data_IF_806446726055
#
_entry.id   IF_806446726055
#
_cell.length_a   1.000
_cell.length_b   1.000
_cell.length_c   1.000
_cell.angle_alpha   90.00
_cell.angle_beta   90.00
_cell.angle_gamma   90.00
#
_symmetry.space_group_name_H-M   'P 1'
#
loop_
_entity.id
_entity.type
_entity.pdbx_description
1 polymer ?
#
# COMPACT_ATOMS: atom_id res chain seq x y z
N UNK A 1 -7.16 -46.83 20.47
CA UNK A 1 -7.14 -45.92 19.37
C UNK A 1 -6.89 -44.81 19.54
N UNK A 2 -5.64 -44.41 19.18
CA UNK A 2 -5.67 -42.72 19.99
C UNK A 2 -6.06 -41.34 18.94
N UNK A 3 -6.97 -41.21 19.54
CA UNK A 3 -7.33 -39.73 19.01
C UNK A 3 -6.38 -38.94 19.21
N UNK A 4 -5.61 -38.57 18.06
CA UNK A 4 -4.49 -37.00 17.99
C UNK A 4 -5.25 -36.16 17.89
N UNK A 5 -5.36 -35.46 19.26
CA UNK A 5 -5.76 -34.16 18.80
C UNK A 5 -4.90 -33.20 18.51
N UNK A 6 -5.50 -32.75 17.28
CA UNK A 6 -4.37 -31.78 16.65
C UNK A 6 -4.10 -30.42 17.54
N UNK A 7 -3.42 -30.23 18.02
CA UNK A 7 -3.12 -29.01 18.81
C UNK A 7 -2.84 -27.68 17.60
N UNK A 8 -4.31 -26.97 17.61
CA UNK A 8 -4.47 -25.79 16.39
C UNK A 8 -3.30 -24.60 17.04
N UNK A 9 -1.89 -24.72 16.43
CA UNK A 9 -0.73 -24.05 16.89
C UNK A 9 -1.16 -22.59 16.58
N UNK A 10 -1.41 -21.96 17.86
CA UNK A 10 -1.74 -20.45 17.12
C UNK A 10 -0.70 -19.45 16.49
N UNK A 11 -1.47 -18.70 15.60
CA UNK A 11 -0.96 -17.93 14.22
C UNK A 11 0.24 -17.26 15.04
N UNK A 12 0.40 -16.94 15.73
CA UNK A 12 0.82 -15.73 16.63
C UNK A 12 2.34 -16.73 17.04
N UNK A 13 2.04 -17.71 17.21
CA UNK A 13 3.47 -18.92 17.31
C UNK A 13 4.36 -19.58 16.38
N UNK A 14 3.51 -19.52 15.17
CA UNK A 14 3.62 -19.95 13.75
C UNK A 14 4.65 -18.76 12.86
N UNK A 15 3.98 -17.84 13.57
CA UNK A 15 4.92 -16.44 13.04
C UNK A 15 6.32 -16.63 13.62
N UNK A 16 6.58 -16.78 14.65
CA UNK A 16 7.29 -16.55 15.54
C UNK A 16 8.84 -17.46 14.90
N UNK A 17 8.49 -18.48 14.39
CA UNK A 17 9.40 -19.29 13.76
C UNK A 17 10.05 -19.18 12.82
N UNK A 18 8.99 -18.53 11.73
CA UNK A 18 9.20 -18.07 10.18
C UNK A 18 9.56 -17.11 9.84
N UNK A 19 10.45 -17.02 9.06
CA UNK A 19 11.27 -16.11 8.74
C UNK A 19 10.61 -14.85 7.78
N UNK A 20 10.91 -13.49 7.68
CA UNK A 20 10.09 -12.52 7.47
C UNK A 20 9.42 -12.31 6.18
N UNK A 21 10.24 -13.17 4.98
CA UNK A 21 10.19 -13.09 3.96
C UNK A 21 9.00 -14.30 3.95
N UNK A 22 8.85 -14.89 4.70
CA UNK A 22 7.94 -16.65 4.17
C UNK A 22 6.95 -16.39 5.18
N UNK A 23 6.46 -15.61 5.68
CA UNK A 23 5.14 -15.06 6.51
C UNK A 23 4.18 -15.68 5.52
N UNK A 24 4.48 -14.83 4.72
CA UNK A 24 3.57 -14.93 3.03
C UNK A 24 3.28 -15.97 2.63
N UNK A 25 3.85 -16.95 3.19
CA UNK A 25 3.91 -18.52 2.65
C UNK A 25 3.18 -19.50 3.29
N UNK A 26 2.95 -19.21 4.42
CA UNK A 26 1.71 -20.04 5.73
C UNK A 26 0.03 -19.57 4.85
N UNK A 27 -0.37 -21.06 5.01
CA UNK A 27 -1.55 -21.08 4.61
C UNK A 27 -2.64 -20.63 4.99
N UNK A 28 -2.55 -20.57 6.54
CA UNK A 28 -3.65 -19.58 7.16
C UNK A 28 -3.50 -17.63 6.78
N UNK A 29 -1.80 -17.30 6.63
CA UNK A 29 -2.24 -16.09 6.06
C UNK A 29 -2.52 -15.72 4.60
N UNK A 30 -2.69 -16.32 4.15
CA UNK A 30 -3.20 -16.71 2.60
C UNK A 30 -4.82 -17.01 2.94
N UNK A 31 -5.07 -17.89 3.67
CA UNK A 31 -6.72 -17.92 3.64
C UNK A 31 -7.36 -17.12 4.06
N UNK A 32 -6.45 -15.77 5.04
CA UNK A 32 -7.27 -14.23 5.59
C UNK A 32 -6.76 -13.59 4.75
N UNK A 33 -5.68 -13.65 4.13
CA UNK A 33 -5.60 -12.44 3.29
C UNK A 33 -6.68 -12.69 2.06
N UNK A 34 -6.99 -13.87 1.44
CA UNK A 34 -7.99 -13.45 0.55
C UNK A 34 -9.30 -13.28 1.02
N UNK A 35 -9.91 -13.89 2.01
CA UNK A 35 -11.09 -14.01 3.02
C UNK A 35 -11.18 -12.50 3.32
N UNK A 36 -10.08 -11.64 3.47
CA UNK A 36 -10.48 -10.63 3.99
C UNK A 36 -10.60 -9.57 2.29
N UNK A 37 -9.73 -9.54 1.26
CA UNK A 37 -9.94 -9.18 0.07
C UNK A 37 -11.42 -9.11 -0.18
N UNK A 38 -11.80 -10.60 -0.45
CA UNK A 38 -13.48 -10.75 -0.70
C UNK A 38 -13.88 -9.87 -0.26
N UNK A 39 -14.06 -9.71 1.03
CA UNK A 39 -14.89 -8.97 2.13
C UNK A 39 -15.23 -7.73 1.75
N UNK A 40 -13.78 -6.83 2.20
CA UNK A 40 -13.78 -5.84 1.62
C UNK A 40 -13.76 -5.23 0.29
N UNK A 41 -13.46 -5.26 -0.97
CA UNK A 41 -13.47 -5.54 -1.84
C UNK A 41 -14.27 -6.11 -2.85
N UNK A 42 -14.98 -7.27 -2.89
CA UNK A 42 -15.87 -7.87 -3.95
C UNK A 42 -15.22 -8.67 -4.65
N UNK A 43 -14.38 -8.89 -4.71
CA UNK A 43 -13.04 -9.56 -5.65
C UNK A 43 -13.03 -10.63 -5.26
N UNK A 44 -12.45 -12.00 -6.04
CA UNK A 44 -11.46 -13.10 -5.98
C UNK A 44 -10.33 -12.68 -5.43
N UNK A 45 -9.69 -12.80 -4.41
CA UNK A 45 -8.56 -12.55 -3.52
C UNK A 45 -7.36 -13.55 -4.24
N UNK A 46 -7.49 -14.36 -5.01
CA UNK A 46 -6.08 -15.10 -5.29
C UNK A 46 -5.12 -15.05 -6.22
N UNK A 47 -5.42 -13.97 -7.49
CA UNK A 47 -4.44 -13.48 -8.25
C UNK A 47 -3.99 -12.12 -7.68
N UNK A 48 -4.46 -11.51 -6.67
CA UNK A 48 -3.98 -10.20 -5.67
C UNK A 48 -3.18 -10.94 -4.65
N UNK A 49 -3.70 -11.34 -4.14
CA UNK A 49 -2.93 -12.62 -3.21
C UNK A 49 -1.03 -13.01 -3.52
N UNK A 50 -0.89 -13.93 -4.64
CA UNK A 50 -0.10 -14.10 -5.29
C UNK A 50 0.66 -12.99 -5.70
N UNK A 51 0.10 -12.05 -6.57
CA UNK A 51 0.94 -10.96 -6.98
C UNK A 51 1.61 -10.12 -5.48
N UNK A 52 0.83 -9.60 -4.59
CA UNK A 52 0.71 -9.04 -2.90
C UNK A 52 2.31 -10.15 -2.44
N UNK A 53 2.03 -11.53 -2.54
CA UNK A 53 3.21 -12.06 -1.80
C UNK A 53 4.51 -11.76 -2.45
N UNK A 54 4.44 -11.67 -4.06
CA UNK A 54 5.68 -11.53 -4.38
C UNK A 54 6.16 -10.26 -4.57
N UNK A 55 5.31 -8.96 -4.28
CA UNK A 55 5.78 -7.41 -4.00
C UNK A 55 6.42 -7.08 -2.69
N UNK A 56 5.94 -7.77 -1.56
CA UNK A 56 6.45 -8.31 -0.11
C UNK A 56 7.43 -8.30 0.17
N UNK A 57 7.54 -10.14 -0.74
CA UNK A 57 8.14 -11.03 -0.63
C UNK A 57 10.28 -9.83 -0.72
N UNK A 58 9.88 -9.65 -2.10
CA UNK A 58 11.23 -8.70 -2.55
C UNK A 58 11.16 -7.41 -1.54
N UNK A 59 10.12 -6.51 -1.06
CA UNK A 59 10.51 -5.17 -0.42
C UNK A 59 11.49 -5.38 0.56
N UNK A 60 10.76 -6.84 1.18
CA UNK A 60 11.69 -7.21 2.70
C UNK A 60 12.89 -7.85 2.65
N UNK A 61 13.44 -8.25 0.92
CA UNK A 61 14.66 -8.46 0.33
C UNK A 61 15.18 -7.16 0.09
N UNK A 62 14.91 -6.52 -0.25
CA UNK A 62 15.80 -5.31 -0.39
C UNK A 62 15.80 -3.99 0.39
N UNK A 63 15.05 -4.31 1.50
CA UNK A 63 15.35 -3.50 2.84
C UNK A 63 15.41 -4.46 4.15
N UNK A 64 16.82 -4.54 4.21
CA UNK A 64 17.32 -5.18 5.80
C UNK A 64 16.53 -4.61 7.05
N UNK A 65 16.17 -3.57 7.01
CA UNK A 65 15.25 -2.60 8.21
C UNK A 65 14.18 -3.03 8.36
N UNK A 66 13.68 -3.35 7.29
CA UNK A 66 12.28 -4.01 7.40
C UNK A 66 12.16 -5.58 7.98
N UNK A 67 13.16 -6.10 7.27
CA UNK A 67 13.51 -7.79 7.89
C UNK A 67 13.27 -7.75 9.37
N UNK A 68 14.50 -6.95 9.67
CA UNK A 68 14.50 -6.17 11.20
C UNK A 68 13.19 -6.61 12.48
N UNK A 69 12.31 -6.05 11.41
CA UNK A 69 10.86 -5.67 12.23
C UNK A 69 10.24 -7.14 12.67
N UNK A 70 9.14 -6.37 13.85
CA UNK A 70 8.32 -7.48 14.30
C UNK A 70 7.62 -8.30 13.43
N UNK A 71 7.66 -9.60 13.32
CA UNK A 71 7.09 -10.48 12.32
C UNK A 71 5.56 -10.54 12.46
N UNK A 72 5.05 -9.89 14.03
CA UNK A 72 3.80 -9.47 13.97
C UNK A 72 3.05 -8.01 13.28
N UNK A 73 3.76 -7.20 13.42
CA UNK A 73 3.83 -5.74 12.48
C UNK A 73 3.94 -6.07 11.04
N UNK A 74 4.64 -6.63 10.37
CA UNK A 74 5.14 -7.22 8.95
C UNK A 74 3.59 -7.95 8.38
N UNK A 75 3.06 -8.78 9.24
CA UNK A 75 1.91 -9.47 9.05
C UNK A 75 0.44 -8.62 9.18
N UNK A 76 0.74 -7.69 9.96
CA UNK A 76 -0.68 -6.92 10.08
C UNK A 76 -0.38 -6.05 9.33
N UNK A 77 0.71 -5.43 8.52
CA UNK A 77 0.84 -4.29 7.53
C UNK A 77 0.11 -5.00 6.08
N UNK A 78 0.71 -6.18 6.49
CA UNK A 78 0.53 -7.13 4.80
C UNK A 78 -0.96 -7.79 5.07
N UNK A 79 -1.98 -7.71 6.03
CA UNK A 79 -3.61 -7.58 6.04
C UNK A 79 -3.98 -6.57 5.31
N UNK A 80 -3.53 -5.46 6.40
CA UNK A 80 -4.18 -4.06 6.03
C UNK A 80 -4.32 -3.24 4.38
N UNK A 81 -3.28 -4.10 3.71
CA UNK A 81 -3.24 -3.85 2.17
C UNK A 81 -4.36 -4.97 1.64
N UNK A 82 -4.59 -6.05 1.78
CA UNK A 82 -5.97 -6.61 1.33
C UNK A 82 -7.10 -5.82 1.65
N UNK A 83 -7.09 -5.52 3.18
CA UNK A 83 -8.44 -4.45 3.65
C UNK A 83 -9.11 -3.25 2.36
N UNK A 84 -7.69 -2.16 2.50
CA UNK A 84 -7.98 -1.83 1.69
C UNK A 84 -7.66 -1.89 0.34
N UNK A 85 -7.24 -2.70 -0.37
CA UNK A 85 -7.37 -3.15 -1.74
C UNK A 85 -5.72 -2.41 -2.23
N UNK A 86 -5.16 -1.87 -1.80
CA UNK A 86 -4.12 -1.24 -2.19
C UNK A 86 -2.55 -2.53 -2.52
N UNK A 87 -1.94 -2.24 -3.05
CA UNK A 87 -0.80 -3.11 -3.41
C UNK A 87 0.81 -2.39 -3.30
N UNK A 88 1.67 -3.29 -2.91
CA UNK A 88 3.30 -3.47 -2.53
C UNK A 88 4.12 -3.16 -4.02
N UNK A 89 3.14 -3.31 -5.10
CA UNK A 89 3.68 -2.86 -6.29
C UNK A 89 4.66 -1.54 -6.06
N UNK A 90 6.00 -1.63 -6.44
CA UNK A 90 6.37 -0.68 -6.50
C UNK A 90 6.31 0.84 -7.48
N UNK A 91 5.46 -0.08 -8.62
CA UNK A 91 5.07 1.04 -9.90
C UNK A 91 3.77 1.56 -9.54
N UNK A 92 2.81 1.19 -8.96
CA UNK A 92 1.03 1.56 -8.46
C UNK A 92 1.86 2.52 -7.30
N UNK A 93 2.72 2.67 -6.54
CA UNK A 93 3.31 3.55 -5.71
C UNK A 93 1.98 3.38 -4.41
N UNK A 94 1.32 2.73 -4.09
CA UNK A 94 -0.02 2.69 -3.47
C UNK A 94 0.92 2.91 -1.35
N UNK A 95 1.37 2.30 -1.09
CA UNK A 95 2.32 1.72 0.28
C UNK A 95 3.08 2.15 0.04
N UNK A 96 3.76 2.61 1.47
CA UNK A 96 5.31 2.44 1.91
C UNK A 96 5.08 1.91 3.24
N UNK A 97 6.49 0.79 3.26
CA UNK A 97 6.52 0.40 4.81
C UNK A 97 7.70 0.96 5.13
N UNK A 98 7.39 1.64 6.91
CA UNK A 98 7.99 2.00 7.34
C UNK A 98 8.68 2.05 8.27
N UNK A 99 10.06 1.24 8.61
CA UNK A 99 10.61 0.78 10.17
C UNK A 99 10.05 2.07 10.84
N UNK A 100 9.81 1.97 12.35
CA UNK A 100 9.70 2.48 13.62
C UNK A 100 10.73 2.05 14.98
N UNK A 101 10.74 1.89 15.46
CA UNK A 101 11.40 1.62 16.66
C UNK A 101 10.35 2.04 17.98
N UNK A 102 9.29 1.59 18.62
CA UNK A 102 8.60 1.48 19.65
C UNK A 102 9.17 1.12 20.70
N UNK A 103 8.85 1.61 22.15
CA UNK A 103 9.71 1.55 23.69
C UNK A 103 8.13 0.39 24.08
N UNK A 104 8.85 -0.47 24.24
CA UNK A 104 8.13 -1.99 24.77
C UNK A 104 8.04 -2.17 26.45
N UNK A 105 8.31 -0.97 27.28
CA UNK A 105 9.01 -1.04 28.27
C UNK A 105 9.60 0.24 29.25
N UNK A 106 10.54 -0.29 30.23
CA UNK A 106 11.82 0.30 30.54
C UNK A 106 13.09 0.03 30.03
N UNK A 107 13.28 0.33 29.23
CA UNK A 107 14.98 0.55 27.96
C UNK A 107 14.57 -1.10 27.00
N UNK A 108 13.82 -1.19 26.86
CA UNK A 108 13.74 -2.06 25.54
C UNK A 108 12.85 -1.57 24.71
N UNK A 109 13.55 -1.19 23.33
CA UNK A 109 12.93 -1.02 21.78
C UNK A 109 13.00 -2.11 21.05
N UNK A 110 11.51 -2.13 20.33
CA UNK A 110 11.17 -3.37 19.21
C UNK A 110 10.94 -2.09 18.02
N UNK A 111 11.54 -3.01 16.88
CA UNK A 111 11.63 -2.36 15.46
C UNK A 111 10.25 -2.93 15.01
N UNK A 112 8.95 -2.23 14.47
CA UNK A 112 8.20 -2.29 14.00
C UNK A 112 7.77 -1.63 12.67
N UNK A 113 7.29 -2.38 11.74
CA UNK A 113 6.78 -1.66 10.50
C UNK A 113 5.15 -1.29 10.60
N UNK A 114 4.95 0.01 9.61
CA UNK A 114 4.12 0.44 9.83
C UNK A 114 3.75 0.74 8.41
N UNK A 115 2.73 0.71 8.16
CA UNK A 115 1.84 0.69 6.60
C UNK A 115 1.19 2.24 6.58
N UNK A 116 2.20 3.17 5.68
CA UNK A 116 2.10 4.26 5.58
C UNK A 116 1.51 4.54 3.89
N UNK A 117 0.58 5.07 3.48
CA UNK A 117 -0.56 5.15 2.46
C UNK A 117 -0.20 6.70 1.71
N UNK A 118 0.28 5.95 0.20
CA UNK A 118 1.37 7.34 -0.05
C UNK A 118 -0.13 8.32 -0.83
N UNK A 119 0.19 9.73 -1.75
CA UNK A 119 -0.83 9.76 -2.26
C UNK A 119 -1.51 9.15 -2.85
N UNK A 120 -0.90 8.69 -4.09
CA UNK A 120 -1.22 7.73 -5.15
C UNK A 120 -1.97 6.72 -4.35
N UNK A 121 -1.99 6.11 -3.35
CA UNK A 121 -2.76 5.32 -2.28
C UNK A 121 -3.93 5.95 -1.58
N UNK A 122 -3.94 7.09 -1.72
CA UNK A 122 -5.04 8.04 -1.01
C UNK A 122 -6.06 8.16 -2.23
N UNK A 123 -5.27 8.56 -3.33
CA UNK A 123 -6.02 8.73 -4.68
C UNK A 123 -7.11 7.60 -5.15
N UNK A 124 -6.46 7.00 -4.80
CA UNK A 124 -7.24 5.38 -5.22
C UNK A 124 -8.56 5.14 -4.41
N UNK A 125 -7.74 5.36 -3.38
CA UNK A 125 -8.96 5.44 -1.77
C UNK A 125 -10.42 6.00 -1.86
N UNK A 126 -10.43 7.44 -2.70
CA UNK A 126 -11.13 8.38 -2.97
C UNK A 126 -11.79 7.87 -4.20
N UNK A 127 -10.88 7.61 -5.50
CA UNK A 127 -11.90 6.89 -6.47
C UNK A 127 -12.67 5.72 -5.99
N UNK A 128 -12.50 4.60 -5.40
CA UNK A 128 -13.03 3.74 -4.75
C UNK A 128 -14.11 4.16 -4.19
N UNK A 129 -14.19 5.19 -2.91
CA UNK A 129 -15.21 5.80 -2.33
C UNK A 129 -16.53 6.53 -3.40
N UNK A 130 -15.87 7.07 -4.44
CA UNK A 130 -16.79 8.05 -5.42
C UNK A 130 -16.50 9.20 -5.34
N UNK A 131 -15.49 9.67 -3.98
CA UNK A 131 -14.75 11.00 -4.49
C UNK A 131 -14.12 12.03 -5.01
N UNK A 132 -13.49 11.28 -5.43
CA UNK A 132 -13.16 11.61 -6.63
C UNK A 132 -13.38 10.48 -7.53
N UNK A 133 -13.56 11.34 -9.20
CA UNK A 133 -14.05 10.47 -10.49
C UNK A 133 -12.57 10.10 -11.39
N UNK A 134 -11.90 11.24 -11.35
CA UNK A 134 -10.48 10.96 -11.93
C UNK A 134 -9.66 11.91 -11.25
N UNK A 135 -8.48 11.79 -11.65
CA UNK A 135 -7.32 12.79 -10.95
C UNK A 135 -5.87 12.37 -11.66
N UNK A 136 -5.18 13.70 -12.94
CA UNK A 136 -3.95 13.32 -13.66
C UNK A 136 -3.04 13.44 -12.81
N UNK A 137 -1.76 12.59 -13.61
CA UNK A 137 -0.50 13.14 -12.70
C UNK A 137 -0.24 14.60 -12.81
N UNK A 138 0.25 15.27 -11.15
CA UNK A 138 0.80 16.53 -11.01
C UNK A 138 1.80 16.91 -12.19
N UNK A 139 1.59 17.90 -12.88
CA UNK A 139 2.21 18.48 -13.87
C UNK A 139 3.00 19.70 -13.25
N UNK A 140 4.45 19.91 -13.12
CA UNK A 140 5.40 20.85 -13.12
C UNK A 140 4.48 22.62 -13.48
N UNK A 141 4.47 23.10 -12.99
CA UNK A 141 3.81 24.72 -13.58
C UNK A 141 4.76 25.74 -12.91
N UNK A 142 4.88 26.57 -14.25
CA UNK A 142 6.24 27.91 -14.16
C UNK A 142 5.28 29.03 -13.94
N UNK A 143 5.71 30.27 -13.16
CA UNK A 143 5.48 31.45 -13.63
C UNK A 143 5.02 31.99 -15.18
N UNK A 144 3.92 32.34 -15.75
CA UNK A 144 3.41 32.66 -16.80
C UNK A 144 3.00 31.63 -17.65
N UNK A 145 3.05 30.34 -17.02
CA UNK A 145 2.05 29.10 -17.78
C UNK A 145 0.68 29.76 -18.31
N UNK A 146 0.28 29.14 -19.25
CA UNK A 146 -1.07 29.28 -19.65
C UNK A 146 -2.18 28.44 -19.27
N UNK A 147 -3.28 28.67 -18.35
CA UNK A 147 -4.45 27.59 -18.33
C UNK A 147 -5.51 27.61 -19.15
N UNK A 148 -5.91 26.87 -19.83
CA UNK A 148 -7.42 26.97 -20.48
C UNK A 148 -8.45 26.02 -19.83
N UNK A 149 -9.59 26.69 -19.34
CA UNK A 149 -10.75 25.97 -18.34
C UNK A 149 -11.58 25.89 -19.89
N UNK A 150 -12.41 24.56 -19.74
CA UNK A 150 -13.25 24.57 -20.89
C UNK A 150 -14.44 23.46 -20.78
N UNK A 151 -15.22 23.36 -21.51
CA UNK A 151 -16.15 21.59 -21.44
C UNK A 151 -15.77 21.36 -22.83
N UNK A 152 -15.35 19.68 -22.41
CA UNK A 152 -15.66 18.78 -23.86
C UNK A 152 -16.25 17.51 -24.01
N UNK A 153 -17.46 17.65 -24.51
CA UNK A 153 -17.72 16.63 -24.48
C UNK A 153 -18.93 16.47 -23.21
N UNK A 154 -19.20 17.41 -22.48
CA UNK A 154 -19.92 17.48 -21.28
C UNK A 154 -18.74 17.24 -20.02
N UNK A 155 -17.57 16.97 -19.90
CA UNK A 155 -16.42 17.10 -19.33
C UNK A 155 -15.57 18.62 -19.20
N UNK A 156 -15.69 18.61 -18.01
CA UNK A 156 -14.77 20.55 -17.37
C UNK A 156 -13.34 19.43 -17.62
N UNK A 157 -12.07 20.37 -18.44
CA UNK A 157 -11.40 19.91 -18.86
C UNK A 157 -10.06 21.15 -18.17
N UNK A 158 -9.25 21.17 -17.99
CA UNK A 158 -7.60 22.40 -17.50
C UNK A 158 -6.49 21.56 -18.34
N UNK A 159 -6.94 22.39 -19.62
CA UNK A 159 -5.58 22.64 -20.11
C UNK A 159 -4.14 23.14 -20.03
N UNK A 160 -3.52 23.09 -19.64
CA UNK A 160 -1.95 23.76 -19.42
C UNK A 160 -0.92 23.63 -20.41
N UNK A 161 -0.13 24.95 -20.91
CA UNK A 161 0.78 24.78 -22.08
C UNK A 161 1.46 26.03 -21.21
N UNK A 162 2.42 25.23 -21.40
CA UNK A 162 4.16 26.12 -20.92
C UNK A 162 4.56 27.33 -21.75
N UNK A 163 4.92 28.33 -20.98
CA UNK A 163 5.42 29.37 -21.53
C UNK A 163 7.09 29.44 -21.55
N UNK A 164 7.71 29.62 -22.53
CA UNK A 164 8.94 29.21 -23.01
C UNK A 164 9.50 30.51 -23.68
N UNK A 165 10.70 30.70 -22.93
CA UNK A 165 11.69 30.67 -21.77
C UNK A 165 10.93 30.67 -20.11
N UNK A 166 10.95 29.65 -19.32
CA UNK A 166 10.55 29.65 -17.97
C UNK A 166 11.15 30.37 -17.01
N UNK A 167 10.32 31.15 -16.56
CA UNK A 167 11.24 32.07 -15.75
C UNK A 167 11.67 31.88 -14.56
N UNK A 168 10.60 30.67 -13.74
CA UNK A 168 10.84 30.42 -12.09
C UNK A 168 9.64 29.44 -11.75
N UNK A 169 10.25 28.43 -11.40
CA UNK A 169 9.21 27.06 -10.29
C UNK A 169 8.23 27.84 -9.13
N UNK A 170 6.92 27.95 -9.73
CA UNK A 170 5.77 28.29 -8.50
C UNK A 170 5.04 26.78 -7.74
N UNK A 171 4.84 25.70 -8.40
CA UNK A 171 3.58 25.33 -7.82
C UNK A 171 3.55 23.57 -8.66
N UNK A 172 3.68 22.68 -7.76
CA UNK A 172 2.69 21.50 -8.28
C UNK A 172 1.28 21.68 -8.75
N UNK A 173 0.88 21.30 -9.57
CA UNK A 173 -0.74 21.47 -9.63
C UNK A 173 -0.96 19.79 -9.93
N UNK A 174 -2.19 19.77 -9.69
CA UNK A 174 -2.85 18.42 -9.63
C UNK A 174 -4.30 18.66 -10.11
N UNK A 175 -4.78 18.35 -11.02
CA UNK A 175 -5.75 18.52 -12.21
C UNK A 175 -7.33 17.40 -11.65
N UNK A 176 -8.11 17.69 -10.65
CA UNK A 176 -9.48 16.90 -9.79
C UNK A 176 -10.55 17.05 -10.86
N UNK A 177 -10.85 15.83 -11.19
CA UNK A 177 -12.35 15.59 -11.55
C UNK A 177 -13.55 14.81 -11.24
#
# INVERSE_FOLDING_TARGET
>A
MSTKVEQKVSIIQKLDTTSPTQIVNLPEVADRFKKLYVTFNGKSGEKYYEAEKFHFAKLLQENAKLAECSKLSLYGCFLDVAVNGLSFDPTMKHVYLVPYNVKKGDNNWEKRAQLQISGQGELLLRMQQGQIKYADNPVLVYEGDIFKTGTRNGQLFVDHEATIPLKTIISLHAIYE
#
